data_IF_868330809628
#
_entry.id   IF_868330809628
#
_cell.length_a   1.000
_cell.length_b   1.000
_cell.length_c   1.000
_cell.angle_alpha   90.00
_cell.angle_beta   90.00
_cell.angle_gamma   90.00
#
_symmetry.space_group_name_H-M   'P 1'
#
loop_
_entity.id
_entity.type
_entity.pdbx_description
1 polymer ?
#
# COMPACT_ATOMS: atom_id res chain seq x y z
N UNK A 1 20.49 -1.96 4.10
CA UNK A 1 19.55 -3.26 3.49
C UNK A 1 18.36 -3.44 2.95
N UNK A 2 18.32 -3.51 1.86
CA UNK A 2 16.40 -3.42 1.12
C UNK A 2 15.80 -4.40 1.65
N UNK A 3 14.70 -4.29 2.18
CA UNK A 3 13.86 -5.07 2.13
C UNK A 3 12.23 -5.11 1.75
N UNK A 4 12.52 -5.69 1.29
CA UNK A 4 10.95 -6.09 -0.48
C UNK A 4 9.80 -6.17 0.85
N UNK A 5 8.95 -5.52 0.65
CA UNK A 5 7.53 -5.72 1.26
C UNK A 5 6.69 -6.83 1.17
N UNK A 6 6.97 -7.52 -0.16
CA UNK A 6 6.98 -9.10 -0.69
C UNK A 6 7.11 -9.87 -0.76
N UNK A 7 6.74 -11.00 -0.53
CA UNK A 7 7.93 -12.37 -0.25
C UNK A 7 7.55 -12.98 -2.03
N UNK A 8 8.74 -13.67 -2.35
CA UNK A 8 8.38 -14.26 -3.13
C UNK A 8 8.67 -16.27 -3.08
N UNK A 9 7.42 -16.90 -4.00
CA UNK A 9 7.49 -18.25 -3.09
C UNK A 9 6.85 -18.90 -1.84
N UNK A 10 7.86 -19.41 -1.21
CA UNK A 10 7.40 -19.72 0.03
C UNK A 10 8.52 -18.26 1.34
N UNK A 11 9.03 -17.43 0.51
CA UNK A 11 8.90 -16.29 1.14
C UNK A 11 10.66 -16.73 2.05
N UNK A 12 11.55 -17.65 1.70
CA UNK A 12 13.08 -17.92 2.28
C UNK A 12 13.83 -16.29 2.21
N UNK A 13 13.97 -15.57 1.14
CA UNK A 13 14.50 -14.40 1.18
C UNK A 13 13.87 -13.44 1.22
N UNK A 14 12.50 -13.64 1.95
CA UNK A 14 11.37 -12.14 2.36
C UNK A 14 12.58 -11.73 3.55
N UNK A 15 12.49 -10.51 3.93
CA UNK A 15 13.33 -9.18 3.77
C UNK A 15 12.63 -8.20 4.84
N UNK A 16 11.01 -8.14 4.28
CA UNK A 16 10.72 -7.22 4.46
C UNK A 16 10.12 -6.79 6.13
N UNK A 17 9.21 -5.90 6.76
CA UNK A 17 8.99 -4.78 8.14
C UNK A 17 7.95 -5.80 8.35
N UNK A 18 7.12 -6.47 8.37
CA UNK A 18 5.74 -7.14 8.39
C UNK A 18 6.05 -7.38 9.55
N UNK A 19 5.52 -7.30 10.72
CA UNK A 19 5.87 -7.58 12.28
C UNK A 19 4.26 -7.65 12.74
N UNK A 20 3.59 -8.56 12.08
CA UNK A 20 2.35 -9.00 12.70
C UNK A 20 1.73 -10.15 12.27
N UNK A 21 1.03 -11.13 12.90
CA UNK A 21 0.59 -12.48 12.18
C UNK A 21 -0.56 -11.97 11.52
N UNK A 22 -1.01 -13.18 10.85
CA UNK A 22 -2.38 -13.15 9.88
C UNK A 22 -3.41 -12.67 10.63
N UNK A 23 -3.32 -13.12 12.00
CA UNK A 23 -4.48 -12.34 13.14
C UNK A 23 -4.18 -11.59 14.00
N UNK A 24 -3.03 -10.65 13.30
CA UNK A 24 -2.68 -8.95 13.95
C UNK A 24 -2.37 -9.18 15.21
N UNK A 25 -1.83 -10.61 15.72
CA UNK A 25 -0.89 -10.53 16.89
C UNK A 25 0.89 -9.97 16.79
N UNK A 26 1.27 -9.05 17.50
CA UNK A 26 2.39 -8.87 17.57
C UNK A 26 3.44 -9.78 17.46
N UNK A 27 4.29 -9.60 16.93
CA UNK A 27 5.64 -10.70 16.47
C UNK A 27 6.59 -10.33 18.26
N UNK A 28 7.28 -11.38 18.79
CA UNK A 28 8.05 -11.14 19.67
C UNK A 28 9.41 -11.07 18.84
N UNK A 29 10.45 -10.80 19.13
CA UNK A 29 11.79 -10.49 18.56
C UNK A 29 12.25 -11.67 18.66
N UNK A 30 13.18 -12.06 17.93
CA UNK A 30 13.79 -13.31 17.69
C UNK A 30 15.16 -13.23 18.68
N UNK A 31 15.92 -12.17 18.72
CA UNK A 31 16.65 -12.33 20.04
C UNK A 31 16.13 -12.56 21.63
N UNK A 32 14.43 -12.06 21.71
CA UNK A 32 14.21 -12.06 23.17
C UNK A 32 13.68 -13.56 23.36
N UNK A 33 13.86 -14.07 24.60
CA UNK A 33 13.02 -15.09 25.20
C UNK A 33 11.83 -15.05 25.47
N UNK A 34 10.90 -13.98 25.89
CA UNK A 34 10.10 -14.45 26.36
C UNK A 34 8.94 -13.62 25.63
N UNK A 35 7.75 -14.07 25.44
CA UNK A 35 7.12 -14.93 25.98
C UNK A 35 8.23 -16.40 25.81
N UNK A 36 8.44 -16.38 24.76
CA UNK A 36 8.58 -18.05 24.25
C UNK A 36 10.19 -17.62 23.98
N UNK A 37 10.88 -19.14 24.19
CA UNK A 37 12.37 -19.13 24.14
C UNK A 37 12.29 -19.73 22.24
N UNK A 38 13.00 -19.29 21.56
CA UNK A 38 12.79 -19.28 20.10
C UNK A 38 14.14 -20.25 20.40
N UNK A 39 13.36 -21.42 18.84
CA UNK A 39 14.01 -22.21 18.21
C UNK A 39 15.63 -21.27 17.30
N UNK A 40 14.63 -20.87 16.40
CA UNK A 40 15.67 -19.94 15.61
C UNK A 40 16.06 -18.32 16.08
N UNK A 41 17.33 -17.86 16.18
CA UNK A 41 17.90 -17.01 16.46
C UNK A 41 18.30 -16.47 15.78
N UNK A 42 19.08 -15.09 15.61
CA UNK A 42 19.96 -13.97 14.72
C UNK A 42 21.29 -14.66 15.26
N UNK A 43 21.68 -15.32 16.20
CA UNK A 43 23.21 -16.19 16.69
C UNK A 43 23.11 -17.21 16.20
N UNK A 44 22.27 -18.40 16.23
CA UNK A 44 22.44 -19.50 15.51
C UNK A 44 21.98 -19.53 14.15
N UNK A 45 20.89 -18.85 13.51
CA UNK A 45 20.93 -18.16 12.29
C UNK A 45 21.16 -17.06 11.40
N UNK A 46 22.85 -16.44 11.93
CA UNK A 46 22.87 -15.37 11.06
C UNK A 46 22.87 -14.94 9.60
N UNK A 47 22.31 -15.85 8.40
CA UNK A 47 21.99 -15.58 7.32
C UNK A 47 20.51 -15.72 6.85
N UNK A 48 19.54 -16.12 7.83
CA UNK A 48 18.18 -16.12 8.08
C UNK A 48 17.71 -14.76 8.00
N UNK A 49 18.19 -13.32 8.26
CA UNK A 49 17.86 -11.92 8.81
C UNK A 49 16.96 -11.74 9.80
N UNK A 50 17.20 -12.74 10.68
CA UNK A 50 16.55 -12.68 12.23
C UNK A 50 16.26 -11.03 12.63
N UNK A 51 15.90 -10.28 11.86
CA UNK A 51 16.03 -8.90 12.48
C UNK A 51 15.13 -8.58 13.53
N UNK A 52 15.15 -7.77 14.57
CA UNK A 52 13.92 -7.21 15.17
C UNK A 52 12.83 -8.54 15.39
N UNK A 53 11.84 -8.30 14.97
CA UNK A 53 10.66 -9.35 15.61
C UNK A 53 9.36 -9.13 13.49
N UNK A 54 10.41 -9.19 13.17
CA UNK A 54 9.84 -9.37 10.91
C UNK A 54 9.90 -10.83 11.14
N UNK A 55 8.60 -10.78 10.75
CA UNK A 55 8.26 -12.09 9.58
C UNK A 55 9.04 -13.02 8.67
N UNK A 56 9.44 -13.76 9.32
CA UNK A 56 10.75 -14.52 8.55
C UNK A 56 10.54 -16.10 8.03
N UNK A 57 11.78 -16.73 7.04
CA UNK A 57 11.14 -18.52 7.46
C UNK A 57 12.41 -18.41 7.31
N UNK A 58 13.08 -19.02 8.51
CA UNK A 58 14.16 -19.77 8.84
C UNK A 58 14.27 -20.95 8.58
N UNK A 59 13.34 -21.36 8.14
CA UNK A 59 13.04 -23.15 8.31
C UNK A 59 12.60 -23.79 7.00
N UNK A 60 12.47 -22.76 5.85
CA UNK A 60 11.89 -23.35 4.51
C UNK A 60 10.27 -23.76 4.48
N UNK A 61 9.78 -23.22 5.65
CA UNK A 61 8.04 -23.81 5.77
C UNK A 61 7.86 -23.40 4.22
N UNK A 62 6.64 -24.40 3.84
CA UNK A 62 6.10 -24.38 2.53
C UNK A 62 4.40 -23.54 2.78
N UNK A 63 4.32 -23.04 3.92
CA UNK A 63 3.42 -21.88 4.32
C UNK A 63 4.11 -20.76 4.26
N UNK A 64 5.08 -20.29 4.39
CA UNK A 64 5.82 -19.26 4.08
C UNK A 64 6.19 -18.53 5.68
N UNK A 65 6.47 -16.96 5.61
CA UNK A 65 7.44 -16.20 6.66
C UNK A 65 6.00 -16.64 7.96
N UNK A 66 7.02 -16.51 8.78
CA UNK A 66 6.23 -17.01 10.21
C UNK A 66 6.94 -15.82 11.22
N UNK A 67 6.41 -15.98 12.16
CA UNK A 67 7.23 -15.05 13.97
C UNK A 67 6.99 -15.58 15.10
N UNK A 68 7.54 -15.73 16.14
CA UNK A 68 7.38 -15.81 17.48
C UNK A 68 6.19 -14.89 17.81
N UNK A 69 5.25 -14.97 18.71
CA UNK A 69 4.30 -13.67 19.05
C UNK A 69 4.25 -13.54 20.50
N UNK A 70 3.76 -12.18 20.56
CA UNK A 70 3.50 -11.75 21.73
C UNK A 70 2.43 -12.63 22.73
N UNK A 71 1.73 -13.26 22.49
CA UNK A 71 0.61 -13.77 23.01
C UNK A 71 1.40 -14.93 23.70
N UNK A 72 1.08 -15.51 25.34
CA UNK A 72 1.81 -16.43 25.71
C UNK A 72 1.09 -17.91 25.30
N UNK A 73 -0.03 -17.45 24.73
CA UNK A 73 -0.91 -18.63 24.19
C UNK A 73 -0.54 -19.41 23.05
N UNK A 74 0.17 -18.52 22.20
CA UNK A 74 0.32 -18.74 20.35
C UNK A 74 1.68 -18.67 20.32
N UNK A 75 2.47 -19.42 20.54
CA UNK A 75 4.20 -19.71 20.58
C UNK A 75 4.46 -18.90 19.22
N UNK A 76 3.79 -19.43 18.00
CA UNK A 76 3.91 -18.83 16.66
C UNK A 76 2.92 -18.61 15.55
N UNK A 77 2.71 -17.85 15.12
CA UNK A 77 1.81 -18.05 13.44
C UNK A 77 2.51 -16.96 12.14
N UNK A 78 1.69 -17.84 11.66
CA UNK A 78 2.32 -17.33 9.71
C UNK A 78 1.73 -16.09 9.81
N UNK A 79 2.49 -14.88 9.07
CA UNK A 79 2.24 -13.50 8.24
C UNK A 79 1.28 -13.75 6.98
N UNK A 80 0.82 -12.65 7.17
CA UNK A 80 -0.01 -12.29 5.61
C UNK A 80 0.82 -11.50 4.71
N UNK A 81 2.15 -12.22 4.23
CA UNK A 81 2.74 -11.26 3.43
C UNK A 81 1.91 -11.20 1.67
N UNK A 82 2.05 -10.33 1.10
CA UNK A 82 1.77 -10.55 -0.12
C UNK A 82 3.14 -10.83 -1.16
N UNK A 83 2.71 -11.67 -2.43
CA UNK A 83 3.31 -11.97 -3.18
C UNK A 83 3.56 -10.91 -3.95
N UNK A 84 5.13 -11.30 -4.29
CA UNK A 84 5.72 -9.89 -5.24
C UNK A 84 4.78 -10.05 -6.79
N UNK A 85 4.23 -8.72 -7.05
CA UNK A 85 3.62 -9.30 -8.41
C UNK A 85 4.21 -8.86 -9.54
N UNK A 86 5.14 -9.87 -10.46
CA UNK A 86 5.98 -9.99 -11.80
C UNK A 86 5.15 -9.86 -12.97
N UNK A 87 3.65 -10.53 -12.91
CA UNK A 87 3.27 -10.81 -14.23
C UNK A 87 2.18 -9.72 -14.90
N UNK A 88 1.26 -9.13 -13.57
CA UNK A 88 0.17 -8.34 -13.75
C UNK A 88 0.20 -7.29 -12.29
N UNK A 89 -0.59 -6.42 -12.25
CA UNK A 89 -0.55 -5.82 -11.24
C UNK A 89 -1.37 -5.76 -10.43
N UNK A 90 -1.91 -5.63 -9.49
CA UNK A 90 -3.28 -5.13 -8.22
C UNK A 90 -3.17 -3.78 -8.24
N UNK A 91 -4.66 -3.03 -8.01
CA UNK A 91 -4.48 -2.09 -7.49
C UNK A 91 -4.06 -0.73 -8.38
N UNK A 92 -2.71 0.42 -7.94
CA UNK A 92 -2.44 0.88 -8.94
C UNK A 92 -0.79 0.66 -9.37
N UNK A 93 -0.18 -0.30 -9.00
CA UNK A 93 0.59 -1.58 -9.31
C UNK A 93 1.76 -0.79 -8.16
N UNK A 94 1.63 -0.52 -7.01
CA UNK A 94 2.20 0.22 -6.05
C UNK A 94 3.21 -0.85 -5.34
N UNK A 95 3.29 -2.30 -5.87
CA UNK A 95 3.58 -3.65 -5.32
C UNK A 95 4.35 -4.60 -6.42
N UNK A 96 4.16 -3.54 -8.26
CA UNK A 96 4.13 -3.96 -9.33
C UNK A 96 6.03 -4.49 -9.16
N UNK A 97 6.50 -5.56 -9.32
CA UNK A 97 7.82 -6.11 -9.28
C UNK A 97 8.01 -6.79 -10.71
N UNK A 98 7.40 -6.47 -11.19
CA UNK A 98 7.47 -7.33 -12.84
C UNK A 98 8.74 -6.36 -13.53
N UNK A 99 9.03 -7.08 -14.65
CA UNK A 99 10.23 -6.65 -15.46
C UNK A 99 9.67 -5.92 -16.99
N UNK A 100 8.29 -5.42 -17.11
CA UNK A 100 8.03 -4.40 -18.39
C UNK A 100 9.06 -3.16 -18.05
N UNK A 101 9.44 -3.13 -19.09
CA UNK A 101 10.42 -1.76 -19.58
C UNK A 101 9.87 -1.02 -20.76
N UNK A 102 8.96 -1.16 -21.47
CA UNK A 102 8.60 -0.21 -22.48
C UNK A 102 7.33 0.30 -21.81
N UNK A 103 6.51 1.35 -22.54
CA UNK A 103 5.54 2.45 -22.09
C UNK A 103 4.41 1.93 -22.81
N UNK A 104 2.84 2.78 -22.55
CA UNK A 104 1.95 2.19 -23.73
C UNK A 104 2.08 2.90 -24.79
N UNK A 105 2.78 3.84 -25.33
CA UNK A 105 3.58 4.26 -26.99
C UNK A 105 4.45 3.56 -26.87
N UNK A 106 5.00 2.58 -26.60
CA UNK A 106 6.26 1.82 -27.34
C UNK A 106 7.24 2.21 -26.86
N UNK A 107 7.93 3.61 -26.03
CA UNK A 107 8.95 4.01 -25.83
C UNK A 107 10.02 3.35 -24.69
N UNK A 108 11.10 2.25 -25.36
CA UNK A 108 11.76 2.05 -24.13
C UNK A 108 11.89 3.01 -22.70
N UNK A 109 11.90 2.51 -21.82
CA UNK A 109 12.56 2.93 -20.30
C UNK A 109 13.68 3.37 -20.03
N UNK A 110 13.96 4.51 -19.72
CA UNK A 110 15.03 5.07 -19.05
C UNK A 110 15.54 4.26 -17.73
N UNK A 111 16.56 4.41 -17.08
CA UNK A 111 17.10 3.32 -16.06
C UNK A 111 16.90 4.49 -14.81
N UNK A 112 16.07 4.19 -13.77
CA UNK A 112 15.86 4.72 -12.22
C UNK A 112 17.73 5.35 -11.84
N UNK A 113 18.74 4.88 -12.44
CA UNK A 113 19.76 4.72 -12.33
C UNK A 113 20.32 6.33 -12.91
N UNK A 114 19.77 6.51 -14.10
CA UNK A 114 20.18 7.32 -14.78
C UNK A 114 19.72 8.63 -15.09
N UNK A 115 20.80 9.55 -14.95
CA UNK A 115 19.97 11.39 -14.75
C UNK A 115 19.60 11.31 -16.58
N UNK A 116 20.25 10.66 -17.76
CA UNK A 116 19.95 10.96 -19.22
C UNK A 116 19.03 9.94 -19.59
N UNK A 117 18.66 10.33 -20.85
CA UNK A 117 17.75 11.96 -21.47
C UNK A 117 17.48 12.92 -20.26
N UNK A 118 16.55 12.21 -19.08
CA UNK A 118 16.11 13.46 -18.38
C UNK A 118 16.58 13.21 -16.92
N UNK A 119 16.88 13.97 -16.26
CA UNK A 119 17.62 13.98 -14.79
C UNK A 119 16.13 14.02 -14.14
N UNK A 120 16.06 13.51 -13.12
CA UNK A 120 14.98 13.00 -11.59
C UNK A 120 15.63 12.91 -10.73
N UNK A 121 14.44 13.11 -9.51
CA UNK A 121 14.38 12.73 -8.18
C UNK A 121 14.63 11.29 -7.73
N UNK A 122 13.99 10.40 -8.56
CA UNK A 122 13.38 9.22 -8.37
C UNK A 122 14.99 7.85 -8.41
N UNK A 123 16.17 8.46 -7.52
CA UNK A 123 17.46 7.70 -7.77
C UNK A 123 16.99 6.58 -6.86
N UNK A 124 17.27 5.26 -6.84
CA UNK A 124 17.23 4.46 -6.19
C UNK A 124 17.91 4.16 -4.83
N UNK A 125 18.62 5.02 -4.56
CA UNK A 125 19.67 5.43 -3.50
C UNK A 125 18.65 6.24 -2.39
N UNK A 126 18.01 7.20 -2.96
CA UNK A 126 17.05 7.98 -2.15
C UNK A 126 15.34 7.14 -1.89
N UNK A 127 15.53 6.45 -2.90
CA UNK A 127 13.91 5.53 -2.73
C UNK A 127 14.08 3.93 -2.31
N UNK A 128 14.81 2.99 -1.70
CA UNK A 128 15.35 2.17 -1.87
C UNK A 128 14.31 0.85 -1.18
N UNK A 129 12.98 1.45 -0.95
CA UNK A 129 12.11 0.42 -0.60
C UNK A 129 10.93 0.19 -1.50
N UNK A 130 11.12 1.33 -2.98
CA UNK A 130 10.39 1.49 -4.10
C UNK A 130 11.02 0.56 -5.29
N UNK A 131 11.92 0.01 -5.02
CA UNK A 131 12.36 -1.46 -5.78
C UNK A 131 12.77 -0.78 -7.41
N UNK A 132 13.24 0.56 -7.48
CA UNK A 132 13.57 1.16 -8.54
C UNK A 132 14.13 0.62 -9.37
N UNK A 133 14.87 -0.71 -9.73
CA UNK A 133 15.22 -1.49 -10.26
C UNK A 133 15.56 -1.54 -11.75
N UNK A 134 16.80 -1.33 -12.70
CA UNK A 134 17.19 -1.22 -13.72
C UNK A 134 16.43 -0.04 -14.38
N UNK A 135 15.56 -0.48 -15.75
CA UNK A 135 14.19 0.66 -16.58
C UNK A 135 13.02 0.27 -15.92
N UNK A 136 12.76 -0.91 -15.32
CA UNK A 136 11.14 -1.66 -15.42
C UNK A 136 10.86 -0.29 -14.19
N UNK A 137 9.56 -0.70 -14.76
CA UNK A 137 7.89 0.00 -14.97
C UNK A 137 7.76 0.28 -13.52
N UNK A 138 7.71 1.18 -12.81
CA UNK A 138 7.33 0.89 -11.27
C UNK A 138 6.44 2.61 -11.02
N UNK A 139 5.87 2.41 -9.81
CA UNK A 139 4.58 3.14 -9.16
C UNK A 139 5.12 3.79 -7.72
N UNK A 140 6.19 4.77 -7.81
CA UNK A 140 7.07 5.07 -6.35
C UNK A 140 6.09 5.69 -6.07
N UNK A 141 5.09 6.60 -6.35
CA UNK A 141 4.94 7.90 -6.19
C UNK A 141 3.30 8.21 -6.10
N UNK A 142 2.26 6.75 -6.38
CA UNK A 142 0.86 6.77 -6.05
C UNK A 142 0.25 7.26 -7.69
N UNK A 143 0.76 7.43 -8.41
CA UNK A 143 0.27 7.45 -9.76
C UNK A 143 -0.88 6.09 -9.74
N UNK A 144 -1.58 6.47 -11.52
CA UNK A 144 -2.81 5.55 -11.84
C UNK A 144 -2.18 4.16 -11.89
N UNK A 145 -0.86 3.88 -12.28
CA UNK A 145 -0.64 2.93 -12.89
C UNK A 145 1.24 3.10 -12.74
N UNK A 146 1.53 1.69 -13.01
CA UNK A 146 3.47 1.53 -13.34
C UNK A 146 3.70 2.33 -14.00
N UNK A 147 4.77 3.69 -13.83
CA UNK A 147 5.24 4.36 -15.39
C UNK A 147 7.41 4.14 -14.92
N UNK A 148 7.48 4.63 -16.46
CA UNK A 148 8.85 4.76 -16.28
C UNK A 148 9.32 6.27 -16.86
N UNK A 149 10.35 6.91 -16.34
CA UNK A 149 11.28 7.62 -17.58
C UNK A 149 11.17 7.29 -18.86
N UNK A 150 11.66 7.58 -20.47
CA UNK A 150 11.72 7.44 -21.20
C UNK A 150 12.87 7.45 -21.89
N UNK A 151 13.34 6.70 -22.67
CA UNK A 151 14.53 7.03 -23.39
C UNK A 151 14.69 8.28 -24.91
N UNK A 152 13.28 8.33 -24.98
CA UNK A 152 13.00 9.72 -25.94
C UNK A 152 13.56 11.53 -25.33
N UNK A 153 13.99 11.82 -25.65
CA UNK A 153 14.02 13.44 -25.32
C UNK A 153 13.14 14.13 -25.52
N UNK A 154 11.48 13.73 -26.07
CA UNK A 154 10.50 14.89 -26.13
C UNK A 154 9.37 14.31 -25.40
N UNK A 155 9.57 13.07 -24.70
CA UNK A 155 8.71 12.76 -23.47
C UNK A 155 9.46 12.39 -22.35
N UNK A 156 9.19 12.86 -21.09
CA UNK A 156 10.17 12.86 -20.33
C UNK A 156 10.10 11.25 -19.50
N UNK A 157 7.88 11.34 -19.61
CA UNK A 157 8.07 9.84 -18.92
C UNK A 157 6.24 9.36 -19.23
N UNK A 158 6.28 8.22 -19.31
CA UNK A 158 5.24 8.11 -19.63
C UNK A 158 4.36 6.29 -18.99
N UNK A 159 3.07 6.32 -18.97
CA UNK A 159 2.81 4.71 -18.12
C UNK A 159 2.85 3.69 -18.86
N UNK A 160 3.11 2.65 -18.37
CA UNK A 160 3.49 1.19 -19.12
C UNK A 160 2.34 0.65 -18.80
N UNK A 161 1.91 -0.57 -20.07
CA UNK A 161 1.09 -1.23 -19.63
C UNK A 161 0.99 -2.71 -19.87
N UNK A 162 0.69 -2.37 -17.94
CA UNK A 162 0.79 -3.67 -17.54
C UNK A 162 -0.69 -4.20 -17.05
N UNK A 163 -0.64 -5.32 -17.66
CA UNK A 163 -1.97 -6.43 -17.41
C UNK A 163 -2.75 -6.06 -15.69
N UNK A 164 -3.67 -5.79 -15.49
CA UNK A 164 -4.20 -6.00 -13.80
C UNK A 164 -4.71 -7.41 -13.92
N UNK A 165 -4.26 -8.09 -12.72
CA UNK A 165 -4.03 -9.03 -12.34
C UNK A 165 -5.70 -9.59 -12.74
N UNK A 166 -6.19 -10.94 -12.71
CA UNK A 166 -7.87 -11.48 -12.56
C UNK A 166 -8.24 -11.48 -10.77
N UNK A 167 -6.99 -12.13 -10.70
CA UNK A 167 -7.32 -12.71 -8.75
C UNK A 167 -7.81 -11.25 -8.27
N UNK A 168 -8.69 -11.50 -6.95
CA UNK A 168 -8.86 -10.32 -6.05
C UNK A 168 -7.70 -9.93 -5.69
N UNK A 169 -7.66 -8.07 -5.16
CA UNK A 169 -5.91 -7.97 -4.70
C UNK A 169 -6.11 -8.18 -3.37
N UNK A 170 -4.69 -8.25 -2.69
CA UNK A 170 -5.13 -8.05 -0.91
C UNK A 170 -6.10 -7.82 -0.42
N UNK A 171 -6.77 -8.54 0.34
CA UNK A 171 -7.50 -8.32 1.25
C UNK A 171 -7.14 -6.87 1.89
N UNK A 172 -8.42 -5.61 1.38
CA UNK A 172 -7.64 -4.45 2.23
C UNK A 172 -8.09 -4.35 3.73
N UNK A 173 -7.26 -4.35 4.52
CA UNK A 173 -7.63 -4.39 6.52
C UNK A 173 -9.08 -3.62 6.63
N UNK A 174 -10.12 -4.34 7.15
CA UNK A 174 -11.57 -4.37 7.57
C UNK A 174 -11.44 -2.38 7.60
N UNK A 175 -11.88 -1.71 6.44
CA UNK A 175 -11.94 -0.43 6.75
C UNK A 175 -13.13 0.03 8.26
N UNK A 176 -13.10 1.35 8.50
CA UNK A 176 -13.09 2.12 9.39
C UNK A 176 -14.70 3.16 8.95
N UNK A 177 -15.17 2.80 9.90
CA UNK A 177 -16.84 3.93 9.61
C UNK A 177 -16.30 5.41 10.63
N UNK A 178 -15.35 5.22 10.96
CA UNK A 178 -14.71 6.82 11.95
C UNK A 178 -13.41 6.94 11.40
N UNK A 179 -13.17 8.47 11.88
CA UNK A 179 -12.02 8.96 11.18
C UNK A 179 -10.82 8.16 12.82
N UNK A 180 -9.57 7.75 11.28
CA UNK A 180 -8.67 7.63 12.24
C UNK A 180 -6.85 8.05 11.59
N UNK A 181 -6.26 8.35 12.30
CA UNK A 181 -4.95 9.29 12.04
C UNK A 181 -5.56 10.63 10.08
N UNK A 182 -5.01 10.06 9.50
CA UNK A 182 -5.39 11.00 7.75
C UNK A 182 -6.82 10.10 7.43
N UNK A 183 -7.45 9.17 8.07
CA UNK A 183 -8.49 8.55 7.03
C UNK A 183 -8.02 7.80 5.50
N UNK A 184 -6.84 7.63 5.62
CA UNK A 184 -7.07 6.30 4.62
C UNK A 184 -7.90 5.11 4.50
N UNK A 185 -7.75 4.54 5.69
CA UNK A 185 -8.77 3.29 5.86
C UNK A 185 -10.23 3.64 6.30
N UNK A 186 -10.45 5.29 5.85
CA UNK A 186 -11.92 5.20 5.99
C UNK A 186 -12.78 4.69 5.33
N UNK A 187 -13.95 3.83 5.41
CA UNK A 187 -15.19 3.38 4.06
C UNK A 187 -16.32 3.46 4.81
N UNK A 188 -16.51 4.75 5.44
CA UNK A 188 -18.06 4.78 5.83
C UNK A 188 -18.45 5.96 4.46
N UNK A 189 -19.64 6.36 4.64
CA UNK A 189 -20.77 6.55 3.79
C UNK A 189 -20.75 8.04 3.68
N UNK A 190 -20.30 8.71 5.01
CA UNK A 190 -20.31 10.21 4.83
C UNK A 190 -19.83 10.84 3.30
N UNK A 191 -21.20 12.16 2.94
CA UNK A 191 -21.13 12.09 0.77
C UNK A 191 -21.00 13.54 1.23
N UNK A 192 -20.96 14.99 2.30
CA UNK A 192 -21.47 16.19 2.36
C UNK A 192 -20.05 16.83 2.97
N UNK A 193 -19.13 17.54 2.49
CA UNK A 193 -17.90 18.47 2.82
C UNK A 193 -18.03 19.42 4.34
N UNK A 194 -17.13 19.52 4.58
CA UNK A 194 -17.20 20.25 6.69
C UNK A 194 -18.55 21.96 5.82
N UNK A 195 -18.30 22.38 5.04
CA UNK A 195 -19.06 23.57 4.66
C UNK A 195 -20.89 23.28 3.96
N UNK A 196 -20.73 21.88 3.79
CA UNK A 196 -21.92 21.33 3.85
C UNK A 196 -22.14 21.05 2.13
N UNK A 197 -21.11 21.38 0.98
CA UNK A 197 -21.22 20.62 0.04
C UNK A 197 -21.63 19.48 -0.44
N UNK A 198 -22.44 19.35 -1.23
CA UNK A 198 -22.53 17.43 -1.65
C UNK A 198 -21.38 16.83 -2.38
N UNK A 199 -21.19 16.24 -1.82
CA UNK A 199 -20.25 15.08 -3.10
C UNK A 199 -20.36 14.75 -4.42
N UNK A 200 -19.54 15.04 -5.32
CA UNK A 200 -19.69 14.52 -6.72
C UNK A 200 -19.35 13.17 -6.57
N UNK A 201 -19.83 12.25 -7.17
CA UNK A 201 -19.45 10.87 -7.76
C UNK A 201 -18.01 10.36 -8.36
N UNK A 202 -17.48 9.82 -7.68
CA UNK A 202 -15.92 9.70 -8.17
C UNK A 202 -15.89 8.73 -9.56
N UNK A 203 -17.21 8.13 -10.55
CA UNK A 203 -17.41 7.91 -11.67
C UNK A 203 -17.68 9.01 -12.68
N UNK A 204 -18.45 10.34 -11.93
CA UNK A 204 -18.77 11.23 -12.52
C UNK A 204 -17.35 11.92 -12.78
N UNK A 205 -17.64 13.27 -13.89
CA UNK A 205 -16.54 13.64 -14.44
C UNK A 205 -17.21 15.40 -14.75
N UNK A 206 -18.24 15.50 -14.16
CA UNK A 206 -18.72 16.81 -14.16
C UNK A 206 -19.33 16.87 -12.11
N UNK A 207 -19.44 18.10 -11.99
CA UNK A 207 -18.97 19.43 -12.78
C UNK A 207 -17.28 19.52 -12.59
N UNK A 208 -16.38 18.32 -11.97
CA UNK A 208 -15.37 18.65 -11.95
C UNK A 208 -14.71 17.37 -13.19
N UNK A 209 -14.07 17.50 -13.91
CA UNK A 209 -13.17 16.84 -14.20
C UNK A 209 -11.93 16.16 -13.54
N UNK A 210 -11.84 15.39 -13.58
CA UNK A 210 -10.46 14.42 -12.06
C UNK A 210 -10.47 13.24 -13.04
N UNK A 211 -9.08 13.01 -12.35
CA UNK A 211 -8.28 11.60 -12.73
C UNK A 211 -8.37 10.36 -11.79
N UNK A 212 -8.93 10.60 -10.39
CA UNK A 212 -9.32 9.87 -9.48
C UNK A 212 -10.67 8.86 -9.63
N UNK A 213 -10.68 8.24 -10.12
CA UNK A 213 -11.95 7.22 -10.30
C UNK A 213 -11.59 6.12 -9.99
N UNK A 214 -12.64 5.19 -9.61
CA UNK A 214 -12.85 3.47 -9.14
C UNK A 214 -11.55 2.89 -10.67
N UNK A 215 -11.76 2.72 -11.73
CA UNK A 215 -11.16 2.49 -12.68
C UNK A 215 -9.52 2.73 -12.49
N UNK A 216 -9.08 4.26 -12.35
CA UNK A 216 -7.58 3.97 -11.74
C UNK A 216 -7.50 4.09 -10.28
N UNK A 217 -8.04 4.18 -9.89
CA UNK A 217 -8.03 3.56 -7.98
C UNK A 217 -8.59 2.25 -7.56
N UNK A 218 -8.82 1.58 -8.11
CA UNK A 218 -9.29 0.22 -7.77
C UNK A 218 -9.45 -0.05 -6.03
N UNK A 219 -8.37 0.02 -5.52
CA UNK A 219 -8.32 -0.59 -4.27
C UNK A 219 -8.90 0.95 -3.56
N UNK A 220 -8.74 2.15 -3.96
CA UNK A 220 -8.91 3.06 -2.94
C UNK A 220 -11.02 3.42 -2.51
N UNK A 221 -11.54 2.19 -3.01
CA UNK A 221 -13.00 1.95 -2.72
C UNK A 221 -13.61 3.41 -2.46
N UNK A 222 -13.47 3.81 -3.96
CA UNK A 222 -13.92 5.24 -4.38
C UNK A 222 -15.10 4.62 -4.73
N UNK A 223 -15.90 4.79 -4.07
CA UNK A 223 -17.80 4.03 -4.43
C UNK A 223 -18.35 5.30 -4.42
N UNK A 224 -19.25 5.14 -4.62
CA UNK A 224 -20.61 6.36 -4.69
C UNK A 224 -19.95 7.70 -4.67
N UNK A 225 -20.47 8.62 -3.86
CA UNK A 225 -19.72 9.98 -4.17
C UNK A 225 -19.23 9.81 -2.31
N UNK A 226 -18.70 8.95 -1.24
CA UNK A 226 -18.34 8.99 0.03
C UNK A 226 -17.35 10.10 0.05
N UNK A 227 -16.76 10.55 1.10
CA UNK A 227 -15.69 10.74 1.08
C UNK A 227 -14.32 9.83 1.64
N UNK A 228 -13.46 10.29 0.86
CA UNK A 228 -12.20 9.08 0.46
C UNK A 228 -10.85 9.92 0.62
N UNK A 229 -9.82 9.43 1.19
CA UNK A 229 -8.69 10.09 1.11
C UNK A 229 -7.36 8.60 -0.27
N UNK A 230 -8.10 9.21 -0.97
CA UNK A 230 -6.90 8.18 -1.96
C UNK A 230 -5.54 8.31 -2.03
N UNK A 231 -4.89 10.04 -2.01
CA UNK A 231 -3.53 10.37 -2.18
C UNK A 231 -2.89 10.52 -1.08
N UNK A 232 -3.56 10.19 0.24
CA UNK A 232 -2.59 10.89 1.67
C UNK A 232 -2.71 11.45 1.89
N UNK A 233 -3.45 13.28 1.52
CA UNK A 233 -3.96 13.98 1.64
C UNK A 233 -4.75 13.92 3.30
N UNK A 234 -4.59 15.51 3.99
CA UNK A 234 -4.42 15.15 5.87
C UNK A 234 -5.46 14.72 6.26
N UNK A 235 -6.96 14.92 5.74
CA UNK A 235 -8.29 14.00 5.92
C UNK A 235 -8.73 13.43 4.37
N UNK A 236 -9.76 12.78 4.76
CA UNK A 236 -10.80 12.45 3.72
C UNK A 236 -11.74 13.45 3.21
N UNK A 237 -11.75 13.22 2.04
CA UNK A 237 -12.37 14.51 0.83
C UNK A 237 -13.02 14.16 0.01
N UNK A 238 -13.75 15.11 -1.17
CA UNK A 238 -14.56 14.37 -1.89
C UNK A 238 -14.30 15.22 -3.32
N UNK A 239 -14.58 15.80 -4.54
CA UNK A 239 -15.00 17.21 -5.27
C UNK A 239 -16.28 16.67 -5.35
N UNK A 240 -16.83 18.25 -5.23
CA UNK A 240 -18.27 18.56 -5.41
C UNK A 240 -18.87 19.16 -5.79
N UNK A 241 -20.62 18.75 -5.79
CA UNK A 241 -21.02 19.74 -7.37
C UNK A 241 -21.48 20.62 -7.41
N UNK A 242 -20.62 21.26 -6.06
CA UNK A 242 -20.61 23.01 -6.60
C UNK A 242 -19.50 23.23 -7.73
N UNK A 243 -19.95 24.31 -8.88
CA UNK A 243 -19.44 24.21 -9.64
C UNK A 243 -17.88 25.60 -8.93
N UNK A 244 -17.52 26.06 -8.27
CA UNK A 244 -17.20 27.39 -7.39
C UNK A 244 -15.72 26.31 -6.71
N UNK A 245 -16.30 25.28 -5.90
CA UNK A 245 -15.46 24.68 -5.14
C UNK A 245 -14.88 23.17 -5.62
N UNK A 246 -13.72 23.19 -6.32
CA UNK A 246 -13.28 22.01 -7.34
C UNK A 246 -13.86 20.93 -6.13
N UNK A 247 -13.25 20.68 -4.60
CA UNK A 247 -13.05 19.97 -4.08
C UNK A 247 -12.81 20.17 -2.73
N UNK A 248 -13.15 19.42 -1.51
CA UNK A 248 -13.22 20.16 -0.07
C UNK A 248 -12.90 18.87 0.75
N UNK A 249 -12.63 19.12 2.20
CA UNK A 249 -12.46 18.30 3.41
C UNK A 249 -14.17 17.81 3.92
N UNK A 250 -14.07 16.65 4.16
CA UNK A 250 -15.13 15.82 4.86
C UNK A 250 -14.94 15.73 6.30
N UNK A 251 -15.86 16.52 7.27
CA UNK A 251 -16.01 15.91 8.85
C UNK A 251 -16.35 14.74 9.27
N UNK A 252 -15.36 13.90 9.10
CA UNK A 252 -15.99 12.66 9.64
C UNK A 252 -15.77 12.63 11.52
N UNK A 253 -16.72 12.24 11.72
CA UNK A 253 -16.37 11.87 13.64
C UNK A 253 -15.28 10.97 13.67
N UNK A 254 -14.30 11.79 14.70
CA UNK A 254 -13.17 10.60 15.32
C UNK A 254 -13.99 9.34 16.20
N UNK A 255 -13.15 8.11 15.77
CA UNK A 255 -13.16 7.39 16.16
C UNK A 255 -13.14 6.97 18.14
N UNK A 256 -12.69 7.84 18.35
CA UNK A 256 -12.31 8.38 20.05
C UNK A 256 -13.74 8.78 20.62
N UNK A 257 -14.61 9.22 20.36
CA UNK A 257 -15.83 10.24 20.09
C UNK A 257 -16.78 8.96 20.23
N UNK A 258 -17.17 7.46 20.06
CA UNK A 258 -17.71 6.48 20.08
C UNK A 258 -17.97 6.06 21.50
N UNK A 259 -17.51 6.69 22.77
CA UNK A 259 -18.35 6.36 24.12
C UNK A 259 -20.15 6.09 23.92
N UNK A 260 -20.31 4.52 24.36
CA UNK A 260 -21.42 4.17 24.52
C UNK A 260 -22.42 5.05 25.03
N UNK A 261 -23.31 5.60 24.94
CA UNK A 261 -24.39 6.83 25.99
C UNK A 261 -24.87 5.75 27.05
N UNK A 262 -24.35 5.79 28.21
CA UNK A 262 -24.77 5.54 29.60
C UNK A 262 -26.79 5.44 29.52
N UNK A 263 -27.11 4.27 29.93
CA UNK A 263 -28.59 4.28 30.07
C UNK A 263 -29.26 5.57 31.27
N UNK A 264 -29.91 6.72 30.57
CA UNK A 264 -30.16 7.43 32.09
C UNK A 264 -31.49 6.75 32.69
N UNK A 265 -30.88 6.46 34.11
CA UNK A 265 -31.53 6.39 34.87
C UNK A 265 -33.00 6.88 35.07
N UNK A 266 -34.00 7.00 34.80
CA UNK A 266 -35.05 7.42 35.67
C UNK A 266 -35.59 6.33 36.86
#
# INVERSE_FOLDING_TARGET
VYLLECKKGIGVDYRGTEAKTQKGVRCQKWADDIPHKPRYTPEKYPRAGLEENYCRNPDGDEKGPWCYTTDPDTRFDYCSIPECEVECMHCSGENYRGVVATTVSGLKCQRWDSQEPHSHGYLPENFPEKDLKNNYCRNPDGEPRPWCFTTSPTKRWDYCDIPRCTTPPPPPAPGRQCLSGRGEDYRGTISVTESGNTCQHWNSQSPHRHARTPENYPCQSLDENYCRNPDGEQRPWCYTTNTTARWEYCNIPSCDNTKPEAPGKN
#
